data_IF_544527793247
#
_entry.id   IF_544527793247
#
_cell.length_a   1.000
_cell.length_b   1.000
_cell.length_c   1.000
_cell.angle_alpha   90.00
_cell.angle_beta   90.00
_cell.angle_gamma   90.00
#
_symmetry.space_group_name_H-M   'P 1'
#
loop_
_entity.id
_entity.type
_entity.pdbx_description
1 polymer ?
#
# COMPACT_ATOMS: atom_id res chain seq x y z
N UNK A 1 7.09 -11.46 14.83
CA UNK A 1 6.71 -10.86 14.32
C UNK A 1 7.03 -10.05 13.58
N UNK A 2 6.02 -9.91 12.29
CA UNK A 2 6.14 -8.87 11.26
C UNK A 2 5.37 -7.64 10.90
N UNK A 3 6.04 -6.23 10.46
CA UNK A 3 5.30 -5.43 10.37
C UNK A 3 5.16 -5.60 8.61
N UNK A 4 4.21 -5.52 8.04
CA UNK A 4 3.91 -5.68 6.37
C UNK A 4 3.43 -3.84 6.08
N UNK A 5 4.31 -3.45 4.97
CA UNK A 5 4.01 -2.46 4.42
C UNK A 5 3.48 -2.75 3.08
N UNK A 6 2.19 -2.46 2.29
CA UNK A 6 1.99 -2.39 1.07
C UNK A 6 1.82 -1.09 0.41
N UNK A 7 2.04 -1.01 -0.96
CA UNK A 7 2.50 0.25 -1.41
C UNK A 7 1.56 0.16 -2.66
N UNK A 8 0.56 1.54 -1.91
CA UNK A 8 -0.76 1.61 -2.82
C UNK A 8 -1.02 2.83 -3.95
N UNK A 9 -0.60 2.68 -5.44
CA UNK A 9 -0.86 4.01 -5.67
C UNK A 9 -2.33 4.38 -5.82
N UNK A 10 -1.86 6.06 -5.60
CA UNK A 10 -3.38 6.49 -5.40
C UNK A 10 -3.49 7.26 -7.18
N UNK A 11 -2.86 6.82 -8.06
CA UNK A 11 -2.35 7.09 -9.51
C UNK A 11 -3.10 5.90 -10.18
N UNK A 12 -4.12 5.07 -10.51
CA UNK A 12 -4.65 3.87 -11.29
C UNK A 12 -3.64 4.30 -12.80
N UNK A 13 -3.31 3.05 -13.55
CA UNK A 13 -3.03 2.83 -14.70
C UNK A 13 -3.86 3.55 -15.47
N UNK A 14 -4.95 3.15 -15.44
CA UNK A 14 -6.16 4.00 -16.37
C UNK A 14 -6.09 5.59 -16.64
N UNK A 15 -5.92 6.31 -15.72
CA UNK A 15 -5.77 7.96 -15.23
C UNK A 15 -6.93 8.36 -14.33
N UNK A 16 -7.70 6.77 -14.03
CA UNK A 16 -8.36 7.36 -12.55
C UNK A 16 -7.69 7.60 -11.37
N UNK A 17 -8.19 7.88 -10.18
CA UNK A 17 -7.43 7.94 -8.60
C UNK A 17 -7.98 6.92 -8.06
N UNK A 18 -7.39 6.27 -7.76
CA UNK A 18 -7.81 5.20 -6.45
C UNK A 18 -8.81 6.20 -5.27
N UNK A 19 -9.74 5.87 -5.02
CA UNK A 19 -11.05 6.46 -3.96
C UNK A 19 -10.49 6.38 -2.66
N UNK A 20 -10.53 7.12 -1.82
CA UNK A 20 -10.60 7.23 -0.51
C UNK A 20 -11.24 5.82 0.18
N UNK A 21 -12.50 5.37 0.08
CA UNK A 21 -13.19 4.38 -0.06
C UNK A 21 -12.63 3.15 -0.47
N UNK A 22 -11.38 2.81 -1.15
CA UNK A 22 -11.37 1.70 -2.18
C UNK A 22 -10.05 1.30 -0.58
N UNK A 23 -9.11 2.54 -0.11
CA UNK A 23 -8.22 2.49 0.65
C UNK A 23 -8.83 2.00 1.99
N UNK A 24 -10.01 3.04 2.27
CA UNK A 24 -10.54 2.53 3.17
C UNK A 24 -11.24 0.79 3.54
N UNK A 25 -11.62 0.05 2.45
CA UNK A 25 -11.65 -1.73 2.43
C UNK A 25 -10.74 -1.89 2.90
N UNK A 26 -9.19 -1.69 2.03
CA UNK A 26 -8.48 -2.35 2.38
C UNK A 26 -7.81 -2.79 3.40
N UNK A 27 -8.09 -1.10 4.32
CA UNK A 27 -7.82 -1.09 6.06
C UNK A 27 -8.65 -2.15 6.53
N UNK A 28 -9.89 -1.77 6.18
CA UNK A 28 -11.13 -2.98 7.04
C UNK A 28 -11.10 -3.98 6.91
N UNK A 29 -10.75 -4.64 5.60
CA UNK A 29 -10.25 -5.97 5.26
C UNK A 29 -9.39 -6.54 5.79
N UNK A 30 -8.09 -5.60 6.12
CA UNK A 30 -6.69 -6.59 6.90
C UNK A 30 -6.72 -6.17 8.13
N UNK A 31 -7.80 -5.31 8.65
CA UNK A 31 -7.42 -5.09 10.35
C UNK A 31 -8.50 -6.11 10.92
N UNK A 32 -10.28 -6.56 9.99
CA UNK A 32 -10.67 -7.92 10.07
C UNK A 32 -9.80 -9.14 10.33
N UNK A 33 -8.75 -9.40 9.30
CA UNK A 33 -8.43 -10.42 9.67
C UNK A 33 -7.05 -10.51 10.31
N UNK A 34 -6.25 -9.38 10.16
CA UNK A 34 -4.97 -9.89 10.83
C UNK A 34 -5.35 -8.88 12.91
N UNK A 35 -6.68 -8.47 12.98
CA UNK A 35 -6.56 -8.39 14.38
C UNK A 35 -6.17 -6.64 14.35
N UNK A 36 -5.98 -6.04 13.29
CA UNK A 36 -5.26 -4.25 13.26
C UNK A 36 -4.35 -3.94 11.94
N UNK A 37 -4.98 -3.19 11.58
CA UNK A 37 -4.17 -2.12 10.22
C UNK A 37 -4.29 -1.12 10.16
N UNK A 38 -3.69 -0.26 9.68
CA UNK A 38 -3.44 1.37 10.06
C UNK A 38 -2.66 1.89 8.48
N UNK A 39 -3.42 2.84 7.93
CA UNK A 39 -2.99 3.13 6.62
C UNK A 39 -2.15 4.58 6.86
N UNK A 40 -1.26 4.57 6.08
CA UNK A 40 -0.65 6.52 6.33
C UNK A 40 -0.73 6.51 4.89
N UNK A 41 -1.15 7.55 4.31
CA UNK A 41 -1.13 8.50 3.20
C UNK A 41 0.63 8.95 3.55
N UNK A 42 1.37 8.69 2.08
CA UNK A 42 2.12 8.92 2.03
C UNK A 42 2.09 10.40 0.86
N UNK A 43 1.73 11.52 0.62
CA UNK A 43 1.58 12.18 -0.26
C UNK A 43 3.15 12.78 -0.44
N UNK A 44 3.33 12.76 -1.90
CA UNK A 44 4.68 13.24 -2.58
C UNK A 44 5.28 14.72 -1.67
N UNK A 45 5.99 14.73 -0.51
CA UNK A 45 6.81 15.68 -0.64
C UNK A 45 7.01 16.72 -1.23
N UNK A 46 6.07 17.72 -0.97
CA UNK A 46 6.51 19.20 -2.14
C UNK A 46 7.92 19.83 -1.91
N UNK A 47 8.87 19.17 -2.63
CA UNK A 47 9.76 19.44 -2.71
C UNK A 47 10.19 21.07 -3.83
N UNK A 48 10.13 21.93 -3.57
CA UNK A 48 10.41 22.95 -4.92
C UNK A 48 11.82 23.13 -6.15
N UNK A 49 10.88 21.92 -6.72
CA UNK A 49 11.60 21.81 -8.05
C UNK A 49 11.82 22.55 -9.04
N UNK A 50 12.82 23.64 -9.49
CA UNK A 50 12.86 24.45 -10.40
C UNK A 50 12.44 23.36 -12.31
N UNK A 51 11.67 23.67 -12.74
CA UNK A 51 12.01 23.56 -13.98
C UNK A 51 12.14 22.36 -14.70
N UNK A 52 12.28 21.28 -14.74
CA UNK A 52 11.96 20.76 -16.31
C UNK A 52 11.33 19.65 -16.39
N UNK A 53 10.39 19.22 -17.73
CA UNK A 53 9.50 18.23 -17.97
C UNK A 53 8.91 17.07 -17.29
N UNK A 54 8.05 16.95 -16.82
CA UNK A 54 6.78 15.82 -16.54
C UNK A 54 8.10 14.90 -15.50
N UNK A 55 7.75 15.71 -13.97
CA UNK A 55 8.06 14.79 -13.34
C UNK A 55 6.36 13.69 -12.57
N UNK A 56 6.59 12.72 -13.19
CA UNK A 56 5.56 11.95 -12.25
C UNK A 56 5.69 11.51 -10.91
N UNK A 57 4.24 12.16 -10.26
CA UNK A 57 4.18 12.85 -9.25
C UNK A 57 3.40 11.31 -8.92
N UNK A 58 4.19 10.48 -8.52
CA UNK A 58 3.38 8.93 -7.80
C UNK A 58 3.37 9.35 -6.88
N UNK A 59 1.25 9.65 -6.70
CA UNK A 59 0.98 9.51 -4.95
C UNK A 59 1.08 8.25 -4.13
N UNK A 60 1.00 7.89 -3.36
CA UNK A 60 0.91 6.25 -2.94
C UNK A 60 0.62 6.64 -1.65
N UNK A 61 -0.16 5.43 -1.09
CA UNK A 61 -0.65 4.96 0.63
C UNK A 61 -0.05 3.94 0.58
N UNK A 62 0.56 4.08 2.01
CA UNK A 62 1.07 2.74 2.35
C UNK A 62 0.46 2.75 3.43
N UNK A 63 -0.12 1.21 3.48
CA UNK A 63 -0.94 0.36 4.51
C UNK A 63 0.05 -0.36 5.11
N UNK A 64 -0.20 -0.07 6.49
CA UNK A 64 0.65 -1.14 7.73
C UNK A 64 0.06 -2.31 8.13
N UNK A 65 0.63 -3.33 8.63
CA UNK A 65 -0.26 -4.45 9.21
C UNK A 65 0.93 -5.38 9.59
N UNK A 66 0.72 -5.32 11.12
CA UNK A 66 1.70 -6.11 12.29
C UNK A 66 0.76 -7.49 11.97
N UNK A 67 1.50 -8.84 11.96
CA UNK A 67 0.97 -10.00 12.26
C UNK A 67 2.10 -10.81 13.14
N UNK A 68 1.80 -11.61 13.79
CA UNK A 68 2.85 -12.76 14.64
C UNK A 68 3.54 -13.80 14.03
N UNK A 69 2.39 -14.35 12.68
CA UNK A 69 2.89 -14.60 11.91
C UNK A 69 2.77 -14.77 10.39
N UNK A 70 4.12 -14.80 9.42
CA UNK A 70 3.57 -14.60 8.17
C UNK A 70 3.05 -15.08 6.83
N UNK A 71 1.96 -15.49 6.64
CA UNK A 71 1.85 -16.80 5.77
C UNK A 71 1.87 -15.58 4.13
N UNK A 72 3.07 -16.03 3.90
CA UNK A 72 3.67 -15.86 2.42
C UNK A 72 2.72 -16.14 1.76
N UNK A 73 2.04 -17.22 1.53
CA UNK A 73 1.30 -17.51 0.36
C UNK A 73 -0.16 -16.62 0.31
N UNK A 74 -0.84 -16.48 1.24
CA UNK A 74 -1.87 -15.72 1.44
C UNK A 74 -1.51 -14.20 0.90
N UNK A 75 -0.49 -13.44 1.44
CA UNK A 75 0.44 -12.18 1.24
C UNK A 75 0.55 -12.24 -0.38
N UNK A 76 0.96 -13.02 -0.91
CA UNK A 76 1.10 -13.26 -2.57
C UNK A 76 0.12 -13.20 -3.68
N UNK A 77 -1.21 -13.43 -2.73
CA UNK A 77 -2.36 -13.85 -3.48
C UNK A 77 -3.00 -12.98 -3.40
N UNK A 78 -2.77 -12.22 -2.52
CA UNK A 78 -3.51 -10.93 -1.93
C UNK A 78 -2.85 -9.89 -3.00
N UNK A 79 -1.31 -9.69 -2.81
CA UNK A 79 -0.42 -8.85 -4.00
C UNK A 79 -1.13 -8.90 -5.48
N UNK A 80 -1.42 -10.17 -6.19
CA UNK A 80 -1.91 -10.18 -7.32
C UNK A 80 -3.05 -9.64 -7.64
N UNK A 81 -4.02 -9.97 -6.13
CA UNK A 81 -5.36 -9.14 -6.23
C UNK A 81 -5.04 -7.78 -6.56
N UNK A 82 -4.35 -7.10 -5.57
CA UNK A 82 -4.02 -5.57 -5.57
C UNK A 82 -3.82 -5.04 -6.76
N UNK A 83 -2.81 -6.12 -7.41
CA UNK A 83 -2.06 -5.51 -8.61
C UNK A 83 -3.09 -5.20 -10.05
N UNK A 84 -4.04 -6.18 -9.83
CA UNK A 84 -5.58 -6.22 -10.77
C UNK A 84 -6.40 -4.96 -10.64
N UNK A 85 -6.61 -5.07 -8.69
CA UNK A 85 -7.45 -4.19 -8.44
C UNK A 85 -6.88 -2.63 -8.97
N UNK A 86 -6.07 -2.53 -8.59
CA UNK A 86 -5.13 -0.95 -8.63
C UNK A 86 -4.71 -1.22 -10.66
N UNK A 87 -4.60 -1.93 -11.45
CA UNK A 87 -4.32 -1.67 -12.67
C UNK A 87 -2.87 -1.28 -12.70
N UNK A 88 -1.91 -2.31 -11.97
CA UNK A 88 -0.78 -2.44 -11.46
C UNK A 88 0.31 -3.66 -12.13
N UNK A 89 1.32 -3.46 -13.09
CA UNK A 89 2.17 -4.53 -13.37
C UNK A 89 2.87 -5.09 -12.22
N UNK A 90 3.07 -4.28 -11.08
CA UNK A 90 3.58 -4.44 -9.73
C UNK A 90 3.13 -3.66 -8.57
N UNK A 91 2.81 -4.45 -7.94
CA UNK A 91 2.64 -3.53 -5.85
C UNK A 91 4.05 -4.24 -5.11
N UNK A 92 4.90 -3.25 -4.15
CA UNK A 92 5.61 -3.68 -3.68
C UNK A 92 4.75 -3.73 -1.79
N UNK A 93 5.12 -5.01 -1.68
CA UNK A 93 4.78 -5.56 -0.26
C UNK A 93 5.83 -6.13 0.63
N UNK A 94 6.31 -5.03 1.60
CA UNK A 94 7.64 -4.82 2.38
C UNK A 94 7.71 -5.52 3.56
N UNK A 95 8.17 -6.91 3.93
CA UNK A 95 8.05 -7.68 5.53
C UNK A 95 9.40 -6.91 6.21
N UNK A 96 9.14 -6.40 7.58
CA UNK A 96 10.33 -6.19 8.58
C UNK A 96 9.86 -7.12 9.41
N UNK A 97 11.04 -7.56 9.99
CA UNK A 97 11.08 -8.10 11.49
C UNK A 97 10.56 -7.27 12.66
N UNK A 98 10.03 -7.43 13.94
CA UNK A 98 9.21 -6.25 15.13
C UNK A 98 9.61 -7.14 16.03
N UNK A 99 9.80 -6.69 17.10
CA UNK A 99 9.42 -7.66 18.69
C UNK A 99 8.77 -6.02 19.27
N UNK A 100 7.81 -6.53 20.64
CA UNK A 100 7.60 -5.67 21.67
C UNK A 100 8.63 -5.59 22.40
N UNK A 101 8.72 -4.44 23.25
CA UNK A 101 9.99 -4.08 24.14
C UNK A 101 8.82 -4.47 25.88
#
# INVERSE_FOLDING_TARGET
MNVLEIFLPLDKGGGGTAESEEIERIVHELADRFGGATAFIREPAQGLWKREATIERDRIVIVEVVVRELDEAWWRDYRRQLERDFEQSEIMIRVMPCRLI
#
